data_IF_397572562299
#
_entry.id   IF_397572562299
#
_cell.length_a   1.000
_cell.length_b   1.000
_cell.length_c   1.000
_cell.angle_alpha   90.00
_cell.angle_beta   90.00
_cell.angle_gamma   90.00
#
_symmetry.space_group_name_H-M   'P 1'
#
loop_
_entity.id
_entity.type
_entity.pdbx_description
1 polymer ?
#
# COMPACT_ATOMS: atom_id res chain seq x y z
N UNK A 1 21.87 -2.27 10.73
CA UNK A 1 21.04 -2.58 9.94
C UNK A 1 21.30 -2.10 8.07
N UNK A 2 21.38 -2.99 7.28
CA UNK A 2 21.45 -2.84 5.76
C UNK A 2 19.91 -2.17 5.55
N UNK A 3 20.00 -1.67 4.13
CA UNK A 3 18.82 -1.35 3.88
C UNK A 3 17.83 -2.41 3.09
N UNK A 4 18.46 -3.35 3.05
CA UNK A 4 17.47 -4.95 2.35
C UNK A 4 17.99 -6.15 3.18
N UNK A 5 18.75 -6.04 4.73
CA UNK A 5 19.20 -6.70 4.92
C UNK A 5 17.75 -7.10 5.94
N UNK A 6 17.44 -8.71 5.80
CA UNK A 6 16.45 -8.81 6.80
C UNK A 6 16.63 -8.77 8.46
N UNK A 7 15.94 -8.61 9.16
CA UNK A 7 15.67 -8.38 10.93
C UNK A 7 16.52 -9.77 11.51
N UNK A 8 16.05 -10.95 11.09
CA UNK A 8 16.38 -12.28 11.23
C UNK A 8 18.01 -12.34 11.24
N UNK A 9 18.23 -11.84 9.83
CA UNK A 9 19.99 -11.78 9.42
C UNK A 9 20.29 -11.18 10.14
N UNK A 10 20.29 -9.96 10.26
CA UNK A 10 20.60 -8.58 11.25
C UNK A 10 21.14 -9.09 12.69
N UNK A 11 20.13 -9.72 13.31
CA UNK A 11 20.35 -10.02 14.55
C UNK A 11 21.10 -11.16 14.87
N UNK A 12 21.04 -11.94 13.76
CA UNK A 12 22.03 -13.35 13.72
C UNK A 12 23.33 -12.60 13.92
N UNK A 13 23.62 -12.05 12.92
CA UNK A 13 25.13 -11.30 13.25
C UNK A 13 25.31 -10.78 14.35
N UNK A 14 24.51 -10.31 14.88
CA UNK A 14 25.11 -9.10 16.68
C UNK A 14 24.57 -10.50 17.45
N UNK A 15 24.51 -12.01 17.28
CA UNK A 15 24.18 -13.04 18.20
C UNK A 15 25.36 -13.84 17.83
N UNK A 16 26.11 -13.64 16.50
CA UNK A 16 27.10 -14.20 16.57
C UNK A 16 27.86 -13.45 16.82
N UNK A 17 28.45 -12.19 17.05
CA UNK A 17 29.32 -11.26 17.67
C UNK A 17 29.31 -11.33 19.02
N UNK A 18 28.08 -11.23 19.57
CA UNK A 18 27.75 -11.59 21.29
C UNK A 18 28.65 -12.65 21.52
N UNK A 19 28.44 -13.65 20.41
CA UNK A 19 28.72 -15.64 21.11
C UNK A 19 30.34 -15.70 21.37
N UNK A 20 31.05 -14.65 20.18
CA UNK A 20 32.11 -14.39 20.16
C UNK A 20 32.47 -14.00 21.35
N UNK A 21 32.47 -12.65 21.72
CA UNK A 21 32.97 -11.84 22.78
C UNK A 21 32.81 -13.23 24.07
N UNK A 22 31.70 -13.24 24.20
CA UNK A 22 31.19 -14.71 25.41
C UNK A 22 32.15 -15.31 25.10
N UNK A 23 33.21 -16.22 24.05
CA UNK A 23 33.95 -17.19 23.91
C UNK A 23 35.48 -16.91 24.61
N UNK A 24 35.72 -15.24 24.63
CA UNK A 24 36.94 -14.53 24.61
C UNK A 24 36.29 -14.08 26.44
N UNK A 25 35.16 -14.79 27.42
CA UNK A 25 35.01 -14.48 29.12
C UNK A 25 34.67 -12.82 29.30
N UNK A 26 33.93 -12.02 27.64
CA UNK A 26 33.43 -10.82 28.36
C UNK A 26 31.99 -10.55 28.34
N UNK A 27 31.95 -10.37 29.52
CA UNK A 27 30.24 -10.56 29.91
C UNK A 27 29.22 -9.68 28.80
N UNK A 28 28.54 -10.25 27.94
CA UNK A 28 27.17 -9.63 26.98
C UNK A 28 26.16 -9.82 27.46
N UNK A 29 25.27 -8.35 28.21
CA UNK A 29 24.56 -8.64 28.65
C UNK A 29 23.56 -8.53 27.50
N UNK A 30 22.40 -8.72 28.08
CA UNK A 30 20.98 -8.40 27.00
C UNK A 30 20.78 -7.04 26.45
N UNK A 31 20.32 -6.77 27.94
CA UNK A 31 20.33 -4.59 27.74
C UNK A 31 21.47 -4.31 26.66
N UNK A 32 22.41 -4.41 26.70
CA UNK A 32 23.14 -4.00 25.79
C UNK A 32 23.32 -4.54 24.64
N UNK A 33 22.75 -5.58 24.21
CA UNK A 33 22.05 -6.10 22.97
C UNK A 33 21.26 -5.17 22.21
N UNK A 34 20.15 -5.32 23.16
CA UNK A 34 18.77 -4.79 23.01
C UNK A 34 19.06 -3.22 22.42
N UNK A 35 19.38 -2.30 23.27
CA UNK A 35 19.83 -1.06 23.18
C UNK A 35 20.68 -0.76 21.33
N UNK A 36 21.66 -1.96 21.35
CA UNK A 36 22.35 -1.68 20.60
C UNK A 36 22.22 -1.90 19.00
N UNK A 37 20.49 -2.85 19.09
CA UNK A 37 19.82 -3.33 17.95
C UNK A 37 18.67 -1.88 17.53
N UNK A 38 18.36 -1.43 18.71
CA UNK A 38 17.19 -0.24 18.64
C UNK A 38 17.78 0.67 17.96
N UNK A 39 19.58 1.03 18.32
CA UNK A 39 19.66 1.98 18.16
C UNK A 39 20.49 2.17 16.58
N UNK A 40 20.55 1.11 16.26
CA UNK A 40 21.24 0.61 14.65
C UNK A 40 20.42 -0.12 13.85
N UNK A 41 19.24 -0.37 13.60
CA UNK A 41 18.08 -0.35 12.80
C UNK A 41 17.87 0.68 11.95
N UNK A 42 17.52 0.93 11.07
CA UNK A 42 17.11 1.41 9.76
C UNK A 42 15.95 2.00 10.14
N UNK A 43 15.75 3.67 9.73
CA UNK A 43 14.43 4.39 9.65
C UNK A 43 13.08 4.07 9.15
N UNK A 44 13.16 2.95 8.47
CA UNK A 44 12.16 2.39 8.58
C UNK A 44 11.31 1.40 9.86
N UNK A 45 12.44 1.42 10.48
CA UNK A 45 11.73 1.07 12.01
C UNK A 45 11.47 2.15 13.16
N UNK A 46 11.74 3.06 12.92
CA UNK A 46 11.66 4.42 13.85
C UNK A 46 10.21 4.44 14.58
N UNK A 47 8.84 3.80 14.17
CA UNK A 47 7.85 4.04 15.00
C UNK A 47 7.72 2.96 15.58
N UNK A 48 8.44 1.45 15.46
CA UNK A 48 8.44 0.46 16.27
C UNK A 48 9.16 0.60 17.72
N UNK A 49 10.34 1.17 16.90
CA UNK A 49 11.83 1.73 18.36
C UNK A 49 11.02 2.89 19.26
N UNK A 50 10.53 3.27 18.80
CA UNK A 50 9.39 4.18 19.93
C UNK A 50 8.39 3.89 20.59
N UNK A 51 8.02 2.95 19.98
CA UNK A 51 6.63 1.94 20.59
C UNK A 51 7.00 1.52 21.96
N UNK A 52 8.22 0.49 21.24
CA UNK A 52 9.09 -0.40 22.44
C UNK A 52 9.80 0.26 23.61
N UNK A 53 10.26 1.50 23.42
CA UNK A 53 11.20 2.47 23.81
C UNK A 53 9.92 3.02 25.36
N UNK A 54 8.57 3.48 24.88
CA UNK A 54 7.69 3.83 25.56
C UNK A 54 7.19 2.58 26.64
N UNK A 55 6.91 2.07 25.73
CA UNK A 55 5.97 -0.01 26.32
C UNK A 55 6.76 -0.62 27.08
N UNK A 56 7.97 -0.97 27.15
CA UNK A 56 8.73 -2.03 27.64
C UNK A 56 10.20 -1.16 28.58
N UNK A 57 10.39 -2.22 29.41
CA UNK A 57 11.76 -1.71 30.18
C UNK A 57 13.14 -2.63 29.27
N UNK A 58 13.43 -2.39 28.51
CA UNK A 58 14.76 -2.51 28.45
C UNK A 58 15.58 -3.15 29.27
N UNK A 59 15.58 -2.85 30.61
CA UNK A 59 16.93 -3.72 31.20
C UNK A 59 16.14 -4.90 31.58
N UNK A 60 14.81 -5.57 31.20
CA UNK A 60 14.37 -6.55 31.90
C UNK A 60 14.02 -7.16 30.28
N UNK A 61 14.08 -6.74 29.26
CA UNK A 61 13.36 -7.30 27.64
C UNK A 61 14.35 -8.02 27.39
N UNK A 62 14.30 -9.57 26.85
CA UNK A 62 15.45 -10.87 26.33
C UNK A 62 15.44 -10.21 24.79
N UNK A 63 16.61 -10.80 24.44
CA UNK A 63 16.72 -10.48 22.76
C UNK A 63 15.64 -10.93 22.06
N UNK A 64 15.54 -12.47 22.30
CA UNK A 64 14.15 -12.69 21.45
C UNK A 64 13.05 -12.47 21.53
N UNK A 65 12.50 -11.80 22.61
CA UNK A 65 11.48 -10.83 23.30
C UNK A 65 11.52 -9.70 21.70
N UNK A 66 12.52 -9.29 21.80
CA UNK A 66 12.94 -8.06 20.89
C UNK A 66 12.81 -8.48 19.44
N UNK A 67 13.59 -9.54 19.14
CA UNK A 67 13.74 -9.83 17.88
C UNK A 67 12.07 -10.56 17.13
N UNK A 68 11.01 -11.07 17.96
CA UNK A 68 10.17 -11.57 17.96
C UNK A 68 8.83 -10.32 17.25
N UNK A 69 9.24 -9.20 18.25
CA UNK A 69 8.79 -8.35 17.99
C UNK A 69 8.73 -7.63 16.73
N UNK A 70 10.25 -6.95 16.05
CA UNK A 70 10.67 -6.49 15.05
C UNK A 70 10.57 -7.43 13.72
N UNK A 71 10.29 -9.21 14.07
CA UNK A 71 10.14 -9.71 12.83
C UNK A 71 8.73 -9.52 12.35
N UNK A 72 7.74 -9.52 13.38
CA UNK A 72 6.32 -9.18 13.17
C UNK A 72 5.94 -8.30 12.59
N UNK A 73 6.64 -6.95 12.95
CA UNK A 73 6.67 -5.53 12.09
C UNK A 73 7.03 -5.64 11.21
N UNK A 74 7.92 -6.55 10.22
CA UNK A 74 8.60 -6.28 8.86
C UNK A 74 7.60 -6.94 8.21
N UNK A 75 7.14 -8.03 8.78
CA UNK A 75 6.10 -9.02 8.07
C UNK A 75 4.94 -8.26 7.58
N UNK A 76 4.36 -7.44 8.64
CA UNK A 76 3.31 -6.42 8.33
C UNK A 76 3.69 -5.45 7.46
N UNK A 77 4.74 -4.78 7.22
CA UNK A 77 5.43 -4.08 6.82
C UNK A 77 5.63 -4.72 4.99
N UNK A 78 6.07 -5.63 4.64
CA UNK A 78 5.83 -6.21 3.56
C UNK A 78 4.62 -6.66 2.69
N UNK A 79 3.60 -6.76 3.93
CA UNK A 79 2.33 -7.32 3.61
C UNK A 79 1.70 -5.75 2.97
N UNK A 80 1.93 -4.58 3.75
CA UNK A 80 1.12 -3.72 3.04
C UNK A 80 1.49 -2.75 1.68
N UNK A 81 2.67 -3.21 2.19
CA UNK A 81 3.40 -2.67 0.64
C UNK A 81 3.28 -3.97 -0.71
N UNK A 82 2.88 -4.77 -0.77
CA UNK A 82 2.47 -5.61 -1.74
C UNK A 82 0.54 -5.51 -1.72
N UNK A 83 0.10 -5.25 -0.68
CA UNK A 83 -1.30 -4.70 -0.99
C UNK A 83 -1.11 -3.01 -1.99
N UNK A 84 -0.47 -2.48 -1.34
CA UNK A 84 -0.43 -1.36 -2.26
C UNK A 84 0.11 -1.21 -3.81
N UNK A 85 1.44 -2.16 -3.93
CA UNK A 85 1.43 -2.53 -5.51
C UNK A 85 0.10 -2.80 -6.19
N UNK A 86 -0.55 -4.18 -5.98
CA UNK A 86 -1.98 -4.69 -6.12
C UNK A 86 -2.78 -4.21 -6.35
N UNK A 87 -2.63 -2.64 -5.37
CA UNK A 87 -3.79 -1.83 -5.83
C UNK A 87 -3.39 -0.57 -7.15
N UNK A 88 -2.21 -0.20 -7.14
CA UNK A 88 -1.88 0.17 -7.94
C UNK A 88 -1.69 -0.42 -9.35
N UNK A 89 -1.26 -1.35 -9.56
CA UNK A 89 -1.73 -2.30 -10.46
C UNK A 89 -3.23 -2.68 -11.18
N UNK A 90 -3.81 -2.53 -10.23
CA UNK A 90 -5.53 -2.67 -10.64
C UNK A 90 -6.68 -1.09 -10.98
N UNK A 91 -5.45 -0.42 -10.48
CA UNK A 91 -5.85 1.07 -11.27
C UNK A 91 -5.46 0.55 -12.87
N UNK A 92 -4.39 0.59 -13.04
CA UNK A 92 -3.71 0.38 -14.64
C UNK A 92 -4.87 -0.37 -15.78
N UNK A 93 -5.50 -1.04 -15.07
CA UNK A 93 -6.71 -2.04 -15.98
C UNK A 93 -7.82 -1.29 -15.83
N UNK A 94 -7.89 -0.46 -14.97
CA UNK A 94 -9.66 0.31 -15.13
C UNK A 94 -9.50 1.21 -16.05
N UNK A 95 -8.76 1.74 -16.75
CA UNK A 95 -8.40 2.59 -17.59
C UNK A 95 -8.41 2.61 -19.27
N UNK A 96 -8.52 1.53 -19.55
CA UNK A 96 -8.77 0.78 -20.68
C UNK A 96 -10.14 0.72 -21.46
N UNK A 97 -11.42 1.24 -20.65
CA UNK A 97 -12.54 1.42 -21.55
C UNK A 97 -13.72 2.01 -20.99
N UNK A 98 -13.40 3.60 -20.60
CA UNK A 98 -14.95 3.94 -20.70
C UNK A 98 -15.03 5.31 -21.66
N UNK A 99 -14.88 5.13 -22.55
CA UNK A 99 -15.36 6.15 -24.01
C UNK A 99 -16.82 6.22 -23.49
N UNK A 100 -17.08 7.13 -22.54
CA UNK A 100 -18.51 7.92 -22.70
C UNK A 100 -18.18 9.33 -23.52
N UNK A 101 -17.74 8.84 -24.42
CA UNK A 101 -18.16 10.07 -25.58
C UNK A 101 -19.86 10.42 -25.60
N UNK A 102 -20.22 11.57 -25.06
CA UNK A 102 -21.19 11.91 -25.47
C UNK A 102 -21.21 12.37 -26.69
N UNK A 103 -22.54 12.56 -27.36
CA UNK A 103 -22.99 13.74 -28.56
C UNK A 103 -22.85 13.04 -29.84
N UNK A 104 -23.76 12.38 -30.62
CA UNK A 104 -25.06 12.94 -31.84
C UNK A 104 -26.77 12.92 -31.81
N UNK A 105 -27.14 13.71 -31.03
CA UNK A 105 -28.16 14.44 -31.61
C UNK A 105 -28.26 14.82 -32.91
N UNK A 106 -28.30 14.15 -34.04
CA UNK A 106 -28.25 14.60 -35.42
C UNK A 106 -29.73 15.03 -36.28
N UNK A 107 -30.34 15.74 -36.01
CA UNK A 107 -31.18 15.83 -37.20
C UNK A 107 -31.32 15.33 -38.29
N UNK A 108 -32.31 14.71 -38.40
CA UNK A 108 -32.52 14.38 -40.06
C UNK A 108 -34.36 14.53 -40.08
N UNK A 109 -34.83 16.13 -40.27
CA UNK A 109 -35.13 16.18 -41.83
C UNK A 109 -35.66 15.66 -42.57
N UNK A 110 -37.24 15.69 -42.20
CA UNK A 110 -38.25 15.47 -42.75
C UNK A 110 -39.65 15.94 -43.15
N UNK A 111 -39.58 15.99 -44.19
CA UNK A 111 -41.24 16.47 -44.98
C UNK A 111 -41.42 18.23 -44.72
N UNK A 112 -41.11 18.75 -45.97
CA UNK A 112 -41.99 19.82 -46.70
C UNK A 112 -43.24 19.75 -46.48
N UNK A 113 -44.06 20.83 -45.63
CA UNK A 113 -45.42 21.23 -45.83
C UNK A 113 -45.27 21.90 -47.30
N UNK A 114 -46.39 21.49 -48.03
CA UNK A 114 -46.60 21.68 -48.96
C UNK A 114 -48.75 21.98 -49.18
N UNK A 115 -49.22 23.23 -49.51
CA UNK A 115 -50.52 23.95 -49.39
C UNK A 115 -51.54 23.45 -49.72
N UNK A 116 -53.03 23.18 -49.46
CA UNK A 116 -53.69 23.84 -50.40
C UNK A 116 -54.36 22.65 -51.45
N UNK A 117 -55.20 22.02 -51.45
CA UNK A 117 -56.85 22.81 -52.06
C UNK A 117 -58.16 22.66 -51.24
N UNK A 118 -58.88 23.49 -51.76
CA UNK A 118 -60.37 23.67 -51.02
C UNK A 118 -61.29 22.96 -51.38
N UNK A 119 -61.94 22.61 -50.54
CA UNK A 119 -63.62 21.61 -50.97
C UNK A 119 -64.43 23.17 -51.14
N UNK A 120 -64.91 22.94 -52.46
CA UNK A 120 -66.44 23.61 -52.47
C UNK A 120 -67.36 22.44 -53.55
N UNK A 121 -68.07 22.00 -53.05
CA UNK A 121 -69.33 21.31 -53.36
C UNK A 121 -70.22 22.28 -53.93
N UNK A 122 -70.32 22.60 -55.07
CA UNK A 122 -71.63 23.19 -55.97
C UNK A 122 -72.63 22.36 -57.07
N UNK A 123 -73.03 21.50 -56.35
CA UNK A 123 -74.46 21.20 -57.37
C UNK A 123 -75.43 22.35 -57.64
N UNK A 124 -76.16 21.95 -58.83
CA UNK A 124 -76.95 22.62 -59.54
C UNK A 124 -77.18 22.38 -60.91
N UNK A 125 -78.61 21.75 -60.46
CA UNK A 125 -79.09 21.43 -62.26
C UNK A 125 -79.45 23.10 -63.20
N UNK A 126 -79.33 22.61 -64.57
CA UNK A 126 -80.19 23.07 -65.55
C UNK A 126 -79.95 21.93 -66.41
#
# INVERSE_FOLDING_TARGET
MGENEMVAEYIGIIQSVANMMRACDKVVKDKKMVEKILRTLTKEYDHIVVAIEECKDLDKMKVEELQNSLEAYEQRLIERRNQALQARSNQSFKNRGRGRGRSHGGRSGGRNSEPSDQNSDSNSNE
#
